data_IF_086487480481
#
_entry.id   IF_086487480481
#
_cell.length_a   1.000
_cell.length_b   1.000
_cell.length_c   1.000
_cell.angle_alpha   90.00
_cell.angle_beta   90.00
_cell.angle_gamma   90.00
#
_symmetry.space_group_name_H-M   'P 1'
#
loop_
_entity.id
_entity.type
_entity.pdbx_description
1 polymer ?
#
# COMPACT_ATOMS: atom_id res chain seq x y z
N UNK A 1 -13.31 -4.93 -11.75
CA UNK A 1 -12.04 -5.34 -12.46
C UNK A 1 -11.67 -4.10 -12.62
N UNK A 2 -10.11 -4.08 -12.70
CA UNK A 2 -8.96 -3.05 -13.11
C UNK A 2 -9.11 -3.22 -14.49
N UNK A 3 -8.77 -2.27 -15.32
CA UNK A 3 -8.23 -1.95 -16.57
C UNK A 3 -7.47 -1.48 -16.56
N UNK A 4 -6.25 -1.76 -18.16
CA UNK A 4 -5.33 -1.12 -18.14
C UNK A 4 -5.99 0.67 -18.68
N UNK A 5 -4.79 1.66 -18.00
CA UNK A 5 -5.07 2.78 -17.82
C UNK A 5 -5.72 3.24 -16.40
N UNK A 6 -6.56 2.57 -16.00
CA UNK A 6 -6.59 3.00 -14.85
C UNK A 6 -6.29 3.17 -13.66
N UNK A 7 -6.51 4.17 -13.13
CA UNK A 7 -5.86 4.50 -11.36
C UNK A 7 -6.39 4.31 -10.22
N UNK A 8 -5.60 3.47 -9.23
CA UNK A 8 -6.16 2.83 -8.15
C UNK A 8 -5.25 4.01 -7.12
N UNK A 9 -5.69 3.82 -6.20
CA UNK A 9 -4.94 4.15 -4.62
C UNK A 9 -5.01 3.34 -3.57
N UNK A 10 -4.35 2.75 -3.14
CA UNK A 10 -3.91 2.03 -1.82
C UNK A 10 -3.68 2.73 -0.71
N UNK A 11 -4.84 2.61 0.59
CA UNK A 11 -4.37 3.03 1.55
C UNK A 11 -4.21 2.28 2.89
N UNK A 12 -3.34 2.74 3.35
CA UNK A 12 -2.83 1.98 4.46
C UNK A 12 -3.39 2.59 5.74
N UNK A 13 -4.05 1.76 6.86
CA UNK A 13 -4.50 2.38 7.84
C UNK A 13 -4.21 1.04 9.31
N UNK A 14 -4.25 2.13 10.13
CA UNK A 14 -3.46 1.88 11.30
C UNK A 14 -5.00 1.00 11.84
N UNK A 15 -4.95 0.04 12.78
CA UNK A 15 -5.94 -0.49 13.70
C UNK A 15 -6.71 1.00 14.44
N UNK A 16 -7.92 0.35 14.81
CA UNK A 16 -8.90 1.61 14.74
C UNK A 16 -9.01 3.04 14.13
N UNK A 17 -7.84 3.35 13.40
CA UNK A 17 -7.50 4.03 12.20
C UNK A 17 -6.16 5.34 13.11
N UNK A 18 -5.53 4.32 13.86
CA UNK A 18 -4.57 5.31 14.50
C UNK A 18 -3.72 5.68 13.56
N UNK A 19 -2.91 6.79 14.17
CA UNK A 19 -2.15 7.11 13.17
C UNK A 19 -0.70 6.98 12.80
N UNK A 20 -0.82 6.38 11.33
CA UNK A 20 0.04 6.01 10.96
C UNK A 20 1.48 6.84 10.60
N UNK A 21 2.39 7.29 10.62
CA UNK A 21 3.57 8.69 10.94
C UNK A 21 4.50 7.93 9.37
N UNK A 22 4.69 6.83 9.49
CA UNK A 22 5.60 6.56 8.23
C UNK A 22 4.94 4.95 7.49
N UNK A 23 4.94 4.83 6.07
CA UNK A 23 4.58 3.78 6.05
C UNK A 23 5.43 3.24 4.24
N UNK A 24 5.74 2.53 4.89
CA UNK A 24 6.56 1.73 3.37
C UNK A 24 5.68 0.70 2.45
N UNK A 25 5.22 1.19 1.01
CA UNK A 25 4.50 -0.06 0.20
C UNK A 25 5.54 -0.86 -0.37
N UNK A 26 4.82 -2.31 -0.65
CA UNK A 26 5.36 -3.45 -1.45
C UNK A 26 4.32 -4.06 -2.67
N UNK A 27 4.99 -4.57 -3.53
CA UNK A 27 4.47 -5.61 -4.41
C UNK A 27 5.57 -6.91 -4.11
N UNK A 28 4.37 -7.88 -4.09
CA UNK A 28 5.20 -8.89 -3.33
C UNK A 28 6.15 -9.08 -2.72
N UNK A 29 7.65 -8.97 -2.81
CA UNK A 29 8.67 -8.84 -2.02
C UNK A 29 9.47 -7.78 -2.25
N UNK A 30 9.38 -6.73 -3.20
CA UNK A 30 10.06 -5.48 -3.95
C UNK A 30 9.03 -4.40 -3.13
N UNK A 31 10.09 -3.22 -2.36
CA UNK A 31 9.57 -1.93 -1.59
C UNK A 31 9.33 -0.96 -3.08
N UNK A 32 8.57 -0.56 -3.05
CA UNK A 32 7.60 0.67 -4.21
C UNK A 32 7.93 2.14 -3.27
N UNK A 33 8.15 2.18 -2.26
CA UNK A 33 8.55 3.62 -1.56
C UNK A 33 8.20 3.52 0.03
N UNK A 34 8.36 4.69 0.77
CA UNK A 34 8.34 4.94 1.32
C UNK A 34 7.49 6.58 1.66
N UNK A 35 6.81 6.87 2.39
CA UNK A 35 5.74 7.81 2.76
C UNK A 35 5.78 8.11 4.29
N UNK A 36 6.32 9.40 4.22
CA UNK A 36 6.88 10.01 5.52
C UNK A 36 5.36 11.20 5.97
N UNK A 37 4.71 11.25 4.64
CA UNK A 37 3.83 12.22 5.07
C UNK A 37 1.95 11.61 4.70
N UNK A 38 1.78 10.72 4.46
CA UNK A 38 0.53 10.13 3.63
C UNK A 38 1.03 8.50 4.32
N UNK A 39 -0.62 8.32 4.18
CA UNK A 39 -1.09 6.11 4.02
C UNK A 39 -1.36 6.32 2.67
N UNK A 40 -1.46 6.78 1.55
CA UNK A 40 -1.79 6.49 0.29
C UNK A 40 -0.96 6.46 -0.60
N UNK A 41 -0.82 5.29 -1.56
CA UNK A 41 -0.03 5.34 -2.89
C UNK A 41 -0.83 4.98 -3.82
N UNK A 42 -1.04 6.15 -4.76
CA UNK A 42 -1.56 6.07 -6.07
C UNK A 42 -1.20 5.70 -7.40
N UNK A 43 -1.49 4.26 -7.85
CA UNK A 43 -1.06 3.40 -8.61
C UNK A 43 -1.71 4.11 -10.23
N UNK A 44 -0.76 5.04 -11.00
CA UNK A 44 -1.58 5.69 -12.65
C UNK A 44 -0.96 5.16 -13.71
N UNK A 45 -1.85 4.90 -14.30
CA UNK A 45 -2.29 4.39 -16.00
C UNK A 45 -1.41 2.52 -15.31
N UNK A 46 -2.36 2.21 -14.54
CA UNK A 46 -2.51 0.56 -14.61
C UNK A 46 -1.85 -0.10 -15.74
N UNK A 47 -1.35 -1.35 -15.65
CA UNK A 47 -0.56 -1.91 -17.06
C UNK A 47 -0.44 -3.28 -16.21
N UNK A 48 -0.61 -4.40 -17.49
CA UNK A 48 -0.62 -5.65 -17.04
C UNK A 48 0.66 -6.52 -15.65
N UNK A 49 2.06 -5.08 -16.10
CA UNK A 49 2.37 -5.59 -15.17
C UNK A 49 2.75 -4.93 -13.57
N UNK A 50 1.68 -4.26 -13.41
CA UNK A 50 1.26 -3.63 -12.59
C UNK A 50 0.62 -4.67 -11.34
N UNK A 51 -0.28 -5.65 -11.92
CA UNK A 51 -0.73 -6.85 -11.02
C UNK A 51 0.03 -7.05 -10.14
N UNK A 52 -0.64 -7.66 -8.73
CA UNK A 52 0.29 -8.43 -7.77
C UNK A 52 -0.05 -8.25 -6.62
N UNK A 53 0.37 -9.08 -5.47
CA UNK A 53 -0.07 -8.81 -4.21
C UNK A 53 0.38 -7.28 -3.66
N UNK A 54 0.15 -6.63 -3.00
CA UNK A 54 -0.07 -5.28 -2.23
C UNK A 54 0.02 -5.36 -0.71
N UNK A 55 1.13 -5.11 -0.21
CA UNK A 55 1.04 -4.46 1.30
C UNK A 55 1.81 -3.39 1.96
N UNK A 56 1.37 -2.87 3.16
CA UNK A 56 2.40 -1.75 3.50
C UNK A 56 2.75 -2.45 5.06
N UNK A 57 3.82 -1.46 5.12
CA UNK A 57 4.68 -1.99 6.57
C UNK A 57 4.65 -0.54 7.27
N UNK A 58 4.01 -0.14 8.32
CA UNK A 58 4.05 1.26 9.02
C UNK A 58 4.17 0.98 10.71
N UNK A 59 4.80 1.94 11.34
CA UNK A 59 4.86 2.05 13.00
C UNK A 59 3.53 2.71 12.86
N UNK A 60 2.95 1.91 14.14
CA UNK A 60 1.62 2.05 14.81
C UNK A 60 1.95 2.05 16.12
N UNK A 61 1.81 2.95 16.90
CA UNK A 61 2.35 3.47 18.10
C UNK A 61 0.95 3.01 19.36
N UNK A 62 1.02 1.81 20.70
CA UNK A 62 2.62 1.71 20.92
C UNK A 62 2.78 0.38 20.50
N UNK A 63 2.37 -0.72 19.20
CA UNK A 63 2.76 -1.77 18.98
C UNK A 63 3.99 -1.92 17.96
N UNK A 64 4.67 -0.78 17.73
CA UNK A 64 5.58 -0.59 16.87
C UNK A 64 5.45 -1.23 15.72
N UNK A 65 6.61 -1.89 14.30
CA UNK A 65 6.17 -2.28 13.22
C UNK A 65 5.49 -3.55 13.23
N UNK A 66 4.29 -3.06 12.17
CA UNK A 66 3.28 -3.85 11.36
C UNK A 66 3.01 -3.95 10.30
N UNK A 67 2.60 -5.31 9.47
CA UNK A 67 2.52 -5.45 8.21
C UNK A 67 1.33 -5.40 8.33
N UNK A 68 0.31 -4.79 6.93
CA UNK A 68 -1.34 -5.11 6.69
C UNK A 68 -1.13 -6.65 5.88
N UNK A 69 -2.27 -7.32 5.97
CA UNK A 69 -3.23 -8.31 5.30
C UNK A 69 -2.50 -7.67 3.58
N UNK A 70 -2.30 -8.74 2.89
CA UNK A 70 -1.96 -8.57 1.28
C UNK A 70 -3.23 -8.14 0.97
N UNK A 71 -3.05 -7.32 -0.74
CA UNK A 71 -4.39 -7.42 -1.30
C UNK A 71 -3.96 -7.42 -2.90
N UNK A 72 -5.00 -8.05 -3.71
CA UNK A 72 -4.30 -8.37 -4.94
C UNK A 72 -4.74 -7.36 -5.64
N UNK A 73 -4.49 -6.58 -6.07
CA UNK A 73 -4.92 -5.66 -8.02
C UNK A 73 -4.72 -6.68 -9.21
N UNK A 74 -5.31 -6.67 -9.49
CA UNK A 74 -5.39 -7.54 -10.94
C UNK A 74 -6.20 -6.50 -12.10
N UNK A 75 -5.21 -6.53 -13.49
CA UNK A 75 -5.65 -5.52 -14.57
C UNK A 75 -6.03 -6.66 -15.44
#
# INVERSE_FOLDING_TARGET
ALLEGDTVTLNCRGWLDKPVPSVSFYREEKELGELHNGTELSLYRLQLNHSGQYYCRGRVEPWGWKESAPVTVTV
#
